data_IF_673391227488
#
_entry.id   IF_673391227488
#
_cell.length_a   1.000
_cell.length_b   1.000
_cell.length_c   1.000
_cell.angle_alpha   90.00
_cell.angle_beta   90.00
_cell.angle_gamma   90.00
#
_symmetry.space_group_name_H-M   'P 1'
#
loop_
_entity.id
_entity.type
_entity.pdbx_description
1 polymer ?
#
# COMPACT_ATOMS: atom_id res chain seq x y z
N UNK A 1 -12.98 7.39 23.45
CA UNK A 1 -11.88 7.96 22.25
C UNK A 1 -11.41 6.89 21.37
N UNK A 2 -11.73 6.70 20.09
CA UNK A 2 -11.27 6.09 19.09
C UNK A 2 -9.81 6.40 19.07
N UNK A 3 -8.52 5.29 18.67
CA UNK A 3 -7.57 5.59 18.23
C UNK A 3 -7.33 4.66 17.06
N UNK A 4 -6.38 5.52 16.20
CA UNK A 4 -6.40 5.16 14.41
C UNK A 4 -4.68 4.92 14.48
N UNK A 5 -3.89 3.78 14.05
CA UNK A 5 -2.79 3.65 13.45
C UNK A 5 -3.02 4.18 12.36
N UNK A 6 -2.28 5.35 11.83
CA UNK A 6 -2.61 5.66 9.95
C UNK A 6 -1.96 5.39 9.02
N UNK A 7 -0.81 4.37 9.49
CA UNK A 7 0.33 3.93 8.47
C UNK A 7 0.88 2.57 8.87
N UNK A 8 0.14 1.41 8.11
CA UNK A 8 0.42 0.11 8.14
C UNK A 8 0.04 -0.37 6.63
N UNK A 9 1.33 -1.54 6.60
CA UNK A 9 1.37 -2.03 5.26
C UNK A 9 0.96 -3.54 5.33
N UNK A 10 0.44 -3.78 4.06
CA UNK A 10 -0.03 -5.40 3.81
C UNK A 10 1.30 -5.90 2.58
N UNK A 11 1.39 -7.09 2.63
CA UNK A 11 2.55 -7.88 1.72
C UNK A 11 2.66 -9.01 1.80
N UNK A 12 2.53 -10.38 1.09
CA UNK A 12 2.43 -11.23 1.20
C UNK A 12 3.88 -11.22 0.14
N UNK A 13 4.93 -11.99 1.13
CA UNK A 13 6.36 -12.27 0.49
C UNK A 13 6.35 -13.09 -0.40
N UNK A 14 6.87 -13.42 -1.25
CA UNK A 14 6.95 -13.88 -2.36
C UNK A 14 5.94 -13.96 -3.70
N UNK A 15 4.84 -13.06 -3.64
CA UNK A 15 3.92 -13.08 -4.16
C UNK A 15 3.46 -11.71 -4.46
N UNK A 16 3.45 -10.66 -3.52
CA UNK A 16 3.16 -9.29 -3.39
C UNK A 16 4.38 -8.71 -3.34
N UNK A 17 5.26 -9.03 -2.52
CA UNK A 17 6.59 -8.37 -1.85
C UNK A 17 7.63 -9.11 -2.48
N UNK A 18 8.88 -8.87 -3.10
CA UNK A 18 9.59 -9.60 -3.24
C UNK A 18 10.56 -10.31 -1.85
N UNK A 19 11.32 -11.41 -2.57
CA UNK A 19 11.90 -11.93 -0.99
C UNK A 19 12.97 -10.91 -0.80
N UNK A 20 14.32 -10.38 -2.44
CA UNK A 20 15.48 -9.76 -1.80
C UNK A 20 15.06 -8.31 -1.13
N UNK A 21 13.76 -7.88 -1.53
CA UNK A 21 13.15 -6.71 -0.82
C UNK A 21 13.28 -6.57 0.82
N UNK A 22 12.79 -7.48 1.14
CA UNK A 22 12.29 -8.06 2.29
C UNK A 22 13.54 -7.97 2.98
N UNK A 23 14.92 -8.90 2.34
CA UNK A 23 16.21 -9.00 2.97
C UNK A 23 16.92 -7.85 3.21
N UNK A 24 16.89 -7.36 2.17
CA UNK A 24 17.70 -5.93 1.99
C UNK A 24 16.82 -4.90 2.96
N UNK A 25 15.93 -4.51 2.84
CA UNK A 25 15.54 -3.59 4.05
C UNK A 25 15.48 -3.52 5.50
N UNK A 26 15.08 -5.32 5.72
CA UNK A 26 15.26 -5.47 7.49
C UNK A 26 16.43 -6.54 7.56
N UNK A 27 17.34 -7.14 6.94
CA UNK A 27 18.72 -7.86 7.58
C UNK A 27 19.33 -6.39 7.54
N UNK A 28 19.31 -5.46 7.38
CA UNK A 28 20.49 -4.48 8.01
C UNK A 28 19.84 -3.99 9.08
N UNK A 29 18.89 -4.77 10.08
CA UNK A 29 18.63 -4.19 10.92
C UNK A 29 18.38 -5.89 12.04
N UNK A 30 19.31 -6.56 11.26
CA UNK A 30 19.32 -8.04 12.00
C UNK A 30 17.49 -8.80 12.56
N UNK A 31 16.92 -8.64 11.24
CA UNK A 31 15.71 -9.41 11.15
C UNK A 31 15.79 -10.25 10.32
N UNK A 32 15.73 -11.61 10.80
CA UNK A 32 16.28 -12.87 10.01
C UNK A 32 14.70 -13.43 9.78
N UNK A 33 13.93 -14.00 10.45
CA UNK A 33 12.47 -14.60 10.22
C UNK A 33 11.71 -13.56 9.53
N UNK A 34 11.88 -13.23 8.34
CA UNK A 34 10.78 -12.70 7.29
C UNK A 34 9.48 -13.21 7.35
N UNK A 35 8.23 -12.51 7.81
CA UNK A 35 7.48 -13.22 7.75
C UNK A 35 5.82 -12.42 6.64
N UNK A 36 5.22 -12.77 6.10
CA UNK A 36 4.24 -12.04 5.38
C UNK A 36 3.19 -11.31 6.18
N UNK A 37 2.77 -9.68 5.96
CA UNK A 37 1.07 -9.45 6.82
C UNK A 37 0.25 -9.15 6.00
N UNK A 38 -0.72 -10.15 6.66
CA UNK A 38 -1.99 -10.15 6.44
C UNK A 38 -2.76 -9.19 7.11
N UNK A 39 -3.90 -9.20 6.69
CA UNK A 39 -5.15 -8.17 7.84
C UNK A 39 -4.84 -9.05 9.28
N UNK A 40 -4.88 -10.27 9.69
CA UNK A 40 -4.71 -10.86 10.83
C UNK A 40 -3.63 -10.61 11.61
N UNK A 41 -2.49 -10.42 11.23
CA UNK A 41 -1.26 -9.79 11.24
C UNK A 41 -1.08 -8.55 12.18
N UNK A 42 -2.23 -7.60 11.04
CA UNK A 42 -1.93 -6.35 11.62
C UNK A 42 -3.14 -6.45 12.88
N UNK A 43 -3.90 -7.02 12.97
CA UNK A 43 -4.84 -6.98 14.12
C UNK A 43 -4.75 -7.59 15.05
N UNK A 44 -3.43 -8.20 15.38
CA UNK A 44 -3.42 -9.11 16.56
C UNK A 44 -2.34 -8.25 17.01
N UNK A 45 -1.79 -7.27 16.16
CA UNK A 45 -0.51 -5.73 16.53
C UNK A 45 -1.26 -4.95 17.18
N UNK A 46 -2.68 -4.29 16.54
CA UNK A 46 -3.65 -2.95 17.19
C UNK A 46 -4.04 -3.75 18.13
N UNK A 47 -4.38 -5.14 18.43
CA UNK A 47 -5.21 -5.23 20.17
C UNK A 47 -4.01 -5.45 20.72
N UNK A 48 -2.46 -5.96 20.55
CA UNK A 48 -1.26 -6.28 21.44
C UNK A 48 -1.05 -4.74 21.96
N UNK A 49 -0.90 -3.73 21.27
CA UNK A 49 -1.19 -2.20 21.24
C UNK A 49 -2.25 -1.63 21.96
N UNK A 50 -3.28 -2.50 22.61
CA UNK A 50 -4.86 -1.48 22.35
C UNK A 50 -4.85 -0.38 21.70
N UNK A 51 -4.99 -0.38 20.34
CA UNK A 51 -5.59 0.09 18.85
C UNK A 51 -6.38 -0.43 18.22
N UNK A 52 -7.61 0.56 18.23
CA UNK A 52 -9.04 0.51 17.97
C UNK A 52 -9.03 -0.23 16.49
N UNK A 53 -8.54 0.87 15.69
CA UNK A 53 -8.47 0.62 14.02
C UNK A 53 -7.16 0.69 13.24
N UNK A 54 -6.97 0.14 12.02
CA UNK A 54 -5.71 0.42 11.33
C UNK A 54 -6.31 0.94 10.24
N UNK A 55 -5.28 1.75 9.37
CA UNK A 55 -5.37 2.27 8.01
C UNK A 55 -4.48 1.54 7.04
N UNK A 56 -4.84 0.16 6.12
CA UNK A 56 -4.12 -0.56 5.57
C UNK A 56 -3.80 -0.25 4.04
N UNK A 57 -2.31 -0.19 3.42
CA UNK A 57 -1.85 0.32 1.95
C UNK A 57 -1.74 -0.96 1.51
N UNK A 58 -1.77 -0.31 0.01
CA UNK A 58 -1.56 -1.12 -1.02
C UNK A 58 0.02 -0.42 -1.28
N UNK A 59 0.57 -1.12 -2.06
CA UNK A 59 1.77 -0.92 -2.14
C UNK A 59 2.15 -1.11 -4.09
N UNK A 60 1.97 -0.27 -4.85
CA UNK A 60 2.33 -0.11 -5.99
C UNK A 60 4.23 1.13 -6.54
N UNK A 61 4.81 0.05 -6.33
CA UNK A 61 6.61 0.57 -6.46
C UNK A 61 6.63 -0.34 -8.18
N UNK A 62 6.18 -1.18 -8.96
CA UNK A 62 6.69 -1.47 -10.09
C UNK A 62 7.57 -0.87 -10.58
N UNK A 63 7.40 0.05 -11.35
CA UNK A 63 8.46 0.69 -12.06
C UNK A 63 9.64 0.95 -11.27
N UNK A 64 9.82 0.83 -9.77
CA UNK A 64 11.23 0.96 -9.82
C UNK A 64 11.77 -0.04 -8.33
N UNK A 65 10.78 -1.01 -8.49
CA UNK A 65 11.27 -2.45 -7.81
C UNK A 65 11.66 -3.44 -8.18
N UNK A 66 12.90 -3.39 -8.84
CA UNK A 66 13.47 -4.10 -9.89
C UNK A 66 14.70 -4.58 -9.55
N UNK A 67 15.36 -5.51 -9.28
CA UNK A 67 16.66 -6.24 -9.17
C UNK A 67 17.66 -7.02 -10.03
N UNK A 68 18.63 -6.08 -10.32
CA UNK A 68 19.40 -7.02 -11.68
C UNK A 68 19.70 -8.94 -11.45
N UNK A 69 19.99 -9.32 -10.44
CA UNK A 69 20.19 -10.40 -9.86
C UNK A 69 18.71 -11.66 -9.20
N UNK A 70 17.81 -10.89 -9.80
CA UNK A 70 16.37 -11.62 -9.22
C UNK A 70 15.17 -11.37 -10.51
N UNK A 71 15.94 -11.63 -11.59
CA UNK A 71 14.94 -10.93 -13.04
C UNK A 71 13.41 -11.45 -13.19
N UNK A 72 13.45 -12.66 -12.50
CA UNK A 72 12.20 -13.75 -12.61
C UNK A 72 10.97 -13.21 -11.36
N UNK A 73 11.93 -13.05 -10.41
CA UNK A 73 10.83 -12.26 -9.20
C UNK A 73 9.83 -11.14 -9.70
N UNK A 74 9.04 -10.71 -9.11
CA UNK A 74 8.08 -9.93 -9.89
C UNK A 74 8.51 -8.41 -8.92
N UNK A 75 7.78 -7.75 -9.60
CA UNK A 75 8.38 -6.40 -8.99
C UNK A 75 7.20 -5.88 -7.67
N UNK A 76 7.65 -5.36 -6.99
CA UNK A 76 6.68 -5.06 -5.63
C UNK A 76 5.29 -4.66 -6.06
N UNK A 77 4.02 -5.34 -5.91
CA UNK A 77 2.70 -4.56 -6.13
C UNK A 77 1.90 -6.07 -5.21
N UNK A 78 1.21 -4.77 -4.64
CA UNK A 78 0.20 -5.34 -3.31
C UNK A 78 -1.12 -4.26 -3.90
N UNK A 79 -1.62 -5.39 -4.65
CA UNK A 79 -2.95 -4.75 -5.08
C UNK A 79 -4.37 -4.53 -4.22
N UNK A 80 -4.93 -3.12 -4.59
CA UNK A 80 -6.01 -2.46 -3.72
C UNK A 80 -7.45 -3.49 -3.48
N UNK A 81 -7.54 -4.57 -4.36
CA UNK A 81 -8.80 -5.62 -4.17
C UNK A 81 -7.78 -6.69 -3.16
N UNK A 82 -6.92 -6.67 -2.94
CA UNK A 82 -5.95 -7.78 -2.27
C UNK A 82 -6.64 -6.46 -0.30
N UNK A 83 -5.91 -5.49 -0.73
CA UNK A 83 -6.66 -4.67 0.41
C UNK A 83 -7.73 -4.48 1.22
N UNK A 84 -8.65 -4.59 -0.35
CA UNK A 84 -10.14 -4.96 0.03
C UNK A 84 -11.00 -5.83 0.52
N UNK A 85 -10.09 -6.93 0.53
CA UNK A 85 -10.50 -8.29 0.62
C UNK A 85 -10.22 -8.15 2.20
N UNK A 86 -9.11 -7.95 2.64
CA UNK A 86 -8.35 -8.01 4.17
C UNK A 86 -9.65 -7.00 5.04
N UNK A 87 -9.98 -5.52 4.60
CA UNK A 87 -10.86 -4.90 4.94
C UNK A 87 -12.03 -5.52 4.86
N UNK A 88 -13.01 -6.49 4.08
CA UNK A 88 -13.96 -7.48 4.51
C UNK A 88 -13.90 -8.31 5.44
N UNK A 89 -13.04 -8.76 5.41
CA UNK A 89 -12.33 -9.82 6.34
C UNK A 89 -12.36 -9.42 8.39
N UNK A 90 -11.85 -8.26 8.12
CA UNK A 90 -11.78 -7.50 9.52
C UNK A 90 -12.65 -5.84 9.28
N UNK A 91 -13.62 -6.09 8.89
CA UNK A 91 -14.70 -4.97 9.35
C UNK A 91 -14.56 -4.52 10.73
N UNK A 92 -14.47 -3.23 10.73
CA UNK A 92 -14.34 -2.14 11.63
C UNK A 92 -13.11 -2.36 12.36
N UNK A 93 -12.15 -2.95 11.99
CA UNK A 93 -10.44 -2.90 12.28
C UNK A 93 -9.76 -2.32 11.69
N UNK A 94 -10.25 -2.33 9.88
CA UNK A 94 -8.97 -2.29 9.08
C UNK A 94 -10.09 -1.03 8.31
N UNK A 95 -8.96 -0.24 7.82
CA UNK A 95 -9.70 0.51 6.36
C UNK A 95 -8.92 0.58 5.91
N UNK A 96 -9.32 0.27 4.10
CA UNK A 96 -8.09 0.75 2.90
C UNK A 96 -7.69 2.22 2.83
N UNK A 97 -6.26 1.83 1.93
CA UNK A 97 -5.64 3.20 1.68
C UNK A 97 -5.38 2.99 0.16
N UNK A 98 -6.07 3.65 -0.42
CA UNK A 98 -5.40 3.27 -2.30
C UNK A 98 -3.65 3.74 -2.71
N UNK A 99 -3.03 2.54 -2.64
CA UNK A 99 -2.02 2.32 -3.18
C UNK A 99 -1.80 2.83 -4.99
N UNK A 100 -0.87 3.68 -5.69
CA UNK A 100 -0.74 3.70 -6.90
C UNK A 100 0.51 4.33 -7.41
N UNK A 101 1.20 4.07 -8.46
CA UNK A 101 2.10 4.73 -8.88
C UNK A 101 1.71 5.42 -10.23
N UNK A 102 1.74 7.19 -10.09
CA UNK A 102 1.01 8.02 -10.87
C UNK A 102 1.61 8.32 -12.27
N UNK A 103 2.99 7.66 -12.34
CA UNK A 103 4.06 7.70 -13.42
C UNK A 103 4.39 6.07 -14.17
N UNK A 104 3.66 5.48 -13.18
CA UNK A 104 3.30 4.00 -14.22
C UNK A 104 1.92 4.30 -15.47
N UNK A 105 1.04 4.81 -14.99
CA UNK A 105 -0.14 5.08 -15.93
C UNK A 105 -1.22 5.81 -14.92
N UNK A 106 -0.79 7.24 -15.45
CA UNK A 106 -1.64 8.47 -15.12
C UNK A 106 -2.88 8.36 -14.95
N UNK A 107 -3.44 8.31 -16.36
CA UNK A 107 -4.96 8.21 -16.41
C UNK A 107 -5.43 6.96 -15.89
N UNK A 108 -4.81 5.67 -15.60
CA UNK A 108 -5.23 4.37 -14.86
C UNK A 108 -5.07 4.68 -13.49
N UNK A 109 -4.25 5.46 -12.93
CA UNK A 109 -4.42 6.28 -11.59
C UNK A 109 -5.47 6.79 -11.14
N UNK A 110 -6.04 7.64 -11.82
CA UNK A 110 -6.86 8.48 -11.46
C UNK A 110 -8.43 7.78 -11.46
N UNK A 111 -8.59 6.94 -12.32
CA UNK A 111 -9.76 5.75 -12.59
C UNK A 111 -9.44 4.95 -11.63
N UNK A 112 -8.32 4.56 -11.12
CA UNK A 112 -8.37 3.39 -9.85
C UNK A 112 -8.45 4.02 -8.58
N UNK A 113 -8.15 5.43 -8.45
CA UNK A 113 -8.89 6.43 -7.18
C UNK A 113 -10.18 6.24 -7.20
N UNK A 114 -10.71 6.83 -8.33
CA UNK A 114 -12.38 6.79 -8.24
C UNK A 114 -13.07 5.79 -7.97
N UNK A 115 -12.35 4.65 -8.03
CA UNK A 115 -13.22 2.76 -8.21
C UNK A 115 -12.64 2.68 -6.81
N UNK A 116 -11.24 3.22 -6.25
CA UNK A 116 -11.04 2.76 -4.79
C UNK A 116 -12.02 3.62 -3.88
N UNK A 117 -12.52 4.62 -4.22
CA UNK A 117 -13.25 5.07 -3.43
C UNK A 117 -15.01 5.10 -3.50
N UNK A 118 -14.99 5.09 -5.02
CA UNK A 118 -16.64 4.41 -4.97
C UNK A 118 -17.08 3.59 -4.95
N UNK A 119 -16.27 2.50 -5.71
CA UNK A 119 -16.58 0.72 -4.83
C UNK A 119 -16.31 0.08 -3.90
N UNK A 120 -14.99 0.27 -3.31
CA UNK A 120 -13.98 -0.18 -2.34
C UNK A 120 -14.38 0.36 -1.25
N UNK A 121 -14.72 1.69 -1.40
CA UNK A 121 -15.16 2.14 0.03
C UNK A 121 -14.29 3.22 0.39
N UNK A 122 -12.50 3.02 -0.09
CA UNK A 122 -11.26 3.80 0.44
C UNK A 122 -11.25 5.39 0.18
N UNK A 123 -10.80 5.83 1.49
CA UNK A 123 -10.80 7.26 1.69
C UNK A 123 -10.03 8.04 1.43
N UNK A 124 -8.81 7.38 1.21
CA UNK A 124 -7.20 7.65 1.66
C UNK A 124 -6.74 7.47 0.26
N UNK A 125 -5.41 7.86 -0.22
CA UNK A 125 -4.56 7.84 -1.19
C UNK A 125 -2.96 7.71 -0.50
N UNK A 126 -2.12 6.68 -1.51
CA UNK A 126 -0.75 6.89 -0.85
C UNK A 126 -0.13 7.16 -1.80
N UNK A 127 0.81 8.28 -1.92
CA UNK A 127 1.65 8.51 -2.70
C UNK A 127 2.93 8.42 -2.14
N UNK A 128 4.05 7.53 -3.21
CA UNK A 128 5.37 7.26 -2.61
C UNK A 128 6.60 8.01 -3.56
N UNK A 129 6.40 9.08 -3.25
CA UNK A 129 7.43 9.80 -3.65
C UNK A 129 8.85 9.65 -4.25
N UNK A 130 9.84 9.28 -2.92
CA UNK A 130 10.90 8.94 -2.37
C UNK A 130 11.12 7.52 -3.28
N UNK A 131 10.19 6.69 -3.29
CA UNK A 131 10.32 4.93 -4.04
C UNK A 131 9.51 5.12 -5.45
N UNK A 132 9.01 6.50 -6.05
CA UNK A 132 8.88 6.14 -7.41
C UNK A 132 9.35 7.76 -8.03
N UNK A 133 10.26 8.16 -7.25
CA UNK A 133 11.18 9.43 -7.81
C UNK A 133 10.96 9.87 -8.72
N UNK A 134 9.43 10.97 -8.22
CA UNK A 134 9.04 11.77 -8.71
C UNK A 134 8.44 13.18 -7.35
N UNK A 135 8.62 14.39 -8.03
CA UNK A 135 8.07 15.56 -7.44
C UNK A 135 6.96 15.99 -6.91
N UNK A 136 6.33 15.44 -5.59
CA UNK A 136 4.82 15.51 -5.18
C UNK A 136 4.14 16.91 -5.69
N UNK A 137 5.06 17.99 -6.19
CA UNK A 137 4.52 19.16 -6.57
C UNK A 137 4.68 19.06 -8.33
N UNK A 138 4.92 18.02 -8.94
CA UNK A 138 5.05 18.01 -10.36
C UNK A 138 3.35 18.32 -11.04
N UNK A 139 3.18 19.32 -11.70
CA UNK A 139 2.36 19.43 -12.28
C UNK A 139 1.51 18.01 -13.01
N UNK A 140 2.31 17.52 -13.57
CA UNK A 140 1.67 16.14 -14.32
C UNK A 140 0.89 15.52 -13.30
N UNK A 141 0.79 15.68 -11.61
CA UNK A 141 -0.09 15.07 -10.82
C UNK A 141 -1.58 15.71 -10.77
N UNK A 142 -1.31 17.07 -11.34
CA UNK A 142 -2.72 17.90 -11.05
C UNK A 142 -4.24 16.99 -11.15
N UNK A 143 -3.97 16.60 -12.74
CA UNK A 143 -5.41 15.78 -12.80
C UNK A 143 -5.46 14.68 -11.32
N UNK A 144 -4.39 13.74 -11.17
CA UNK A 144 -4.97 13.23 -9.94
C UNK A 144 -4.90 13.77 -8.32
N UNK A 145 -4.94 14.86 -7.94
CA UNK A 145 -4.93 16.00 -6.86
C UNK A 145 -6.43 16.69 -7.46
N UNK A 146 -6.93 16.65 -8.47
CA UNK A 146 -8.25 17.01 -8.95
C UNK A 146 -9.23 16.42 -8.44
N UNK A 147 -9.12 14.96 -9.07
CA UNK A 147 -9.46 13.74 -8.47
C UNK A 147 -9.79 14.06 -7.68
N UNK A 148 -8.76 13.41 -6.62
CA UNK A 148 -8.80 13.45 -5.08
C UNK A 148 -9.84 14.53 -4.33
N UNK A 149 -9.60 15.79 -4.66
CA UNK A 149 -10.20 16.77 -3.80
C UNK A 149 -11.81 16.92 -4.68
N UNK A 150 -11.99 16.47 -5.92
CA UNK A 150 -13.32 16.10 -6.54
C UNK A 150 -14.41 15.06 -5.93
N UNK A 151 -13.68 14.04 -4.92
CA UNK A 151 -13.72 12.74 -4.57
C UNK A 151 -14.12 12.59 -2.53
N UNK A 152 -13.43 13.99 -2.24
CA UNK A 152 -13.22 14.26 -1.00
C UNK A 152 -12.68 13.55 0.16
#
# INVERSE_FOLDING_TARGET
>A
MVTVDCHLHLGLIGSQVPVWWMEELYGMYGVEDLVSVDGQVIVDILDANGIDAGLVQGNDIRRTSFHPEFPLERNMYTPNDYIAEQCELHEGRLYGVTGIDPFLDLPGSVIELERCVTELGFRSVKLLPSYLHFDPGDPELDPLYRKAHELD
#
